data_IF_123395125447
#
_entry.id   IF_123395125447
#
_cell.length_a   1.000
_cell.length_b   1.000
_cell.length_c   1.000
_cell.angle_alpha   90.00
_cell.angle_beta   90.00
_cell.angle_gamma   90.00
#
_symmetry.space_group_name_H-M   'P 1'
#
loop_
_entity.id
_entity.type
_entity.pdbx_description
1 polymer ?
#
# COMPACT_ATOMS: atom_id res chain seq x y z
N UNK A 1 7.18 -33.28 -4.57
CA UNK A 1 7.09 -33.36 -3.72
C UNK A 1 8.09 -32.80 -3.00
N UNK A 2 9.21 -33.49 -2.38
CA UNK A 2 10.01 -32.67 -1.94
C UNK A 2 10.60 -31.53 -2.24
N UNK A 3 10.49 -31.17 -3.92
CA UNK A 3 10.55 -29.94 -4.32
C UNK A 3 10.18 -28.81 -4.00
N UNK A 4 8.77 -29.77 -3.39
CA UNK A 4 7.64 -28.04 -3.03
C UNK A 4 8.30 -27.92 -1.41
N UNK A 5 8.72 -28.78 -0.58
CA UNK A 5 9.20 -28.07 0.29
C UNK A 5 10.51 -27.54 0.64
N UNK A 6 11.04 -27.50 -0.35
CA UNK A 6 12.34 -26.78 -0.34
C UNK A 6 12.61 -25.17 -1.06
N UNK A 7 11.24 -25.27 -1.67
CA UNK A 7 10.61 -24.15 -2.86
C UNK A 7 10.10 -23.19 -1.89
N UNK A 8 9.37 -23.63 -0.69
CA UNK A 8 8.44 -22.98 0.55
C UNK A 8 9.37 -22.71 1.94
N UNK A 9 10.72 -23.48 1.82
CA UNK A 9 11.81 -22.48 2.80
C UNK A 9 12.50 -21.23 2.37
N UNK A 10 12.94 -21.91 1.00
CA UNK A 10 13.28 -20.52 -0.10
C UNK A 10 12.84 -19.20 0.18
N UNK A 11 11.38 -19.53 0.01
CA UNK A 11 10.56 -18.43 -0.20
C UNK A 11 10.51 -17.79 1.78
N UNK A 12 10.36 -18.46 2.58
CA UNK A 12 10.66 -17.76 3.92
C UNK A 12 11.92 -17.14 4.25
N UNK A 13 13.21 -17.73 3.76
CA UNK A 13 14.12 -17.22 3.97
C UNK A 13 14.22 -15.46 3.40
N UNK A 14 13.31 -15.21 1.91
CA UNK A 14 13.61 -14.40 1.34
C UNK A 14 12.44 -13.42 1.96
N UNK A 15 11.04 -13.50 2.35
CA UNK A 15 10.39 -12.68 2.98
C UNK A 15 11.63 -12.11 4.34
N UNK A 16 11.82 -13.13 4.87
CA UNK A 16 12.87 -12.52 6.09
C UNK A 16 13.81 -11.34 5.90
N UNK A 17 14.66 -11.61 4.92
CA UNK A 17 15.81 -10.79 4.38
C UNK A 17 15.30 -9.26 4.33
N UNK A 18 14.66 -9.55 2.95
CA UNK A 18 13.56 -8.33 2.70
C UNK A 18 13.12 -7.54 4.00
N UNK A 19 12.13 -8.07 5.48
CA UNK A 19 12.19 -7.01 6.02
C UNK A 19 13.40 -6.73 6.87
N UNK A 20 14.50 -7.48 6.60
CA UNK A 20 15.64 -7.03 7.67
C UNK A 20 16.07 -6.14 7.00
N UNK A 21 15.95 -5.89 6.06
CA UNK A 21 16.42 -4.32 4.77
C UNK A 21 15.86 -3.50 4.66
N UNK A 22 14.74 -3.53 5.46
CA UNK A 22 13.66 -2.30 5.87
C UNK A 22 12.51 -1.98 4.72
N UNK A 23 12.21 -3.04 4.28
CA UNK A 23 10.64 -3.58 3.52
C UNK A 23 10.04 -3.11 4.11
N UNK A 24 8.59 -3.01 3.82
CA UNK A 24 7.58 -2.31 4.10
C UNK A 24 7.01 -4.01 4.33
N UNK A 25 5.80 -4.17 5.58
CA UNK A 25 5.19 -4.80 5.41
C UNK A 25 3.82 -5.09 4.58
N UNK A 26 3.09 -5.89 3.95
CA UNK A 26 1.85 -5.93 3.28
C UNK A 26 1.26 -4.68 3.29
N UNK A 27 0.57 -3.52 2.88
CA UNK A 27 -0.58 -3.04 4.07
C UNK A 27 -1.74 -3.74 2.64
N UNK A 28 -3.03 -3.35 3.48
CA UNK A 28 -4.60 -3.61 2.51
C UNK A 28 -4.59 -2.06 1.91
N UNK A 29 -4.52 -2.12 1.20
CA UNK A 29 -5.44 -0.57 0.44
C UNK A 29 -6.60 -0.89 -0.20
N UNK A 30 -7.19 0.44 -0.09
CA UNK A 30 -8.80 0.31 -1.01
C UNK A 30 -8.74 1.29 -1.13
N UNK A 31 -9.32 1.93 -2.62
CA UNK A 31 -9.58 3.03 -3.17
C UNK A 31 -11.23 3.01 -3.00
N UNK A 32 -11.88 4.22 -2.92
CA UNK A 32 -13.16 3.89 -2.68
C UNK A 32 -13.53 6.13 -2.77
N UNK A 33 -14.82 5.70 -3.84
CA UNK A 33 -14.94 7.22 -4.03
C UNK A 33 -15.83 8.17 -3.26
N UNK A 34 -16.18 9.16 -3.49
CA UNK A 34 -16.65 9.79 -2.69
C UNK A 34 -17.58 9.33 -2.36
N UNK A 35 -18.60 8.62 -2.56
CA UNK A 35 -19.91 8.06 -2.33
C UNK A 35 -19.79 6.33 -1.46
N UNK A 36 -18.44 6.73 -1.12
CA UNK A 36 -18.05 5.09 -0.21
C UNK A 36 -18.03 4.04 -1.21
N UNK A 37 -18.49 3.86 -2.32
CA UNK A 37 -18.37 2.64 -3.28
C UNK A 37 -16.97 2.56 -3.41
N UNK A 38 -16.33 1.29 -3.69
CA UNK A 38 -14.65 0.79 -3.45
C UNK A 38 -14.81 0.88 -4.96
N UNK A 39 -13.73 1.26 -5.59
CA UNK A 39 -13.28 1.69 -6.63
C UNK A 39 -11.95 0.44 -7.13
N UNK A 40 -11.07 0.62 -5.85
CA UNK A 40 -9.82 -1.15 -6.36
C UNK A 40 -9.56 -1.37 -4.54
N UNK A 41 -9.36 -2.86 -4.74
CA UNK A 41 -8.63 -3.40 -3.89
C UNK A 41 -7.60 -3.76 -3.94
N UNK A 42 -6.34 -4.26 -3.00
CA UNK A 42 -5.40 -4.76 -3.24
C UNK A 42 -4.37 -4.94 -2.03
N UNK A 43 -2.99 -4.97 -2.59
CA UNK A 43 -1.97 -4.67 -1.35
C UNK A 43 -0.91 -4.24 -1.93
N UNK A 44 -0.30 -3.70 -0.84
CA UNK A 44 1.18 -3.24 -1.47
C UNK A 44 2.16 -4.29 -1.42
N UNK A 45 3.25 -4.20 -2.38
CA UNK A 45 4.08 -5.35 -2.44
C UNK A 45 5.50 -4.98 -1.88
N UNK A 46 6.44 -5.96 -2.23
CA UNK A 46 7.51 -5.91 -0.97
C UNK A 46 8.62 -4.74 -1.08
N UNK A 47 7.92 -3.75 -1.99
CA UNK A 47 8.54 -2.14 -2.29
C UNK A 47 8.05 -1.38 -1.30
N UNK A 48 6.69 -1.76 -0.94
CA UNK A 48 5.57 -0.69 -0.82
C UNK A 48 4.76 0.26 -1.42
N UNK A 49 4.87 -0.80 -2.98
CA UNK A 49 3.89 0.18 -3.91
C UNK A 49 2.90 -0.73 -4.76
N UNK A 50 1.90 -0.26 -4.46
CA UNK A 50 0.65 -0.60 -5.15
C UNK A 50 0.43 0.66 -6.75
N UNK A 51 -0.35 -0.09 -7.52
CA UNK A 51 -1.14 0.62 -8.95
C UNK A 51 -2.28 -0.23 -8.86
N UNK A 52 -3.58 1.02 -9.06
CA UNK A 52 -4.86 0.19 -9.48
C UNK A 52 -4.96 0.48 -11.24
N UNK A 53 -5.83 -0.34 -11.85
CA UNK A 53 -6.39 -0.35 -12.75
C UNK A 53 -6.69 1.17 -12.89
N UNK A 54 -7.23 1.61 -14.23
CA UNK A 54 -7.68 3.11 -14.53
C UNK A 54 -8.92 3.20 -14.00
N UNK A 55 -8.96 4.27 -13.14
CA UNK A 55 -10.17 4.30 -12.52
C UNK A 55 -10.88 6.03 -13.04
N UNK A 56 -12.12 6.33 -12.62
CA UNK A 56 -12.37 7.80 -13.08
C UNK A 56 -12.24 8.79 -12.81
N UNK A 57 -12.54 9.83 -13.19
CA UNK A 57 -12.15 10.85 -12.63
C UNK A 57 -13.30 11.74 -11.27
N UNK A 58 -12.69 12.03 -10.18
CA UNK A 58 -13.77 11.83 -9.06
C UNK A 58 -12.44 12.33 -8.10
N UNK A 59 -12.95 12.50 -6.27
CA UNK A 59 -12.38 12.17 -5.18
C UNK A 59 -12.25 11.01 -4.86
N UNK A 60 -11.27 10.52 -4.28
CA UNK A 60 -11.26 8.77 -3.69
C UNK A 60 -10.62 8.84 -2.78
N UNK A 61 -10.58 8.40 -1.49
CA UNK A 61 -10.12 7.87 -0.23
C UNK A 61 -8.93 7.12 -0.81
N UNK A 62 -7.51 7.27 -0.22
CA UNK A 62 -6.99 5.92 -0.60
C UNK A 62 -6.63 5.06 0.74
N UNK A 63 -7.34 4.39 1.61
CA UNK A 63 -6.82 4.01 2.77
C UNK A 63 -6.17 2.61 2.51
N UNK A 64 -4.74 2.61 3.86
CA UNK A 64 -3.78 1.67 3.55
C UNK A 64 -4.33 1.09 5.22
N UNK A 65 -4.20 -0.49 5.30
CA UNK A 65 -4.39 -0.89 6.53
C UNK A 65 -3.44 -2.20 6.54
N UNK A 66 -2.94 -2.32 7.92
CA UNK A 66 -2.16 -3.31 8.46
C UNK A 66 -2.92 -4.87 8.87
N UNK A 67 -2.72 -5.73 8.31
CA UNK A 67 -3.38 -6.98 8.72
C UNK A 67 -3.00 -7.02 10.15
N UNK A 68 -1.35 -7.10 10.95
CA UNK A 68 -1.10 -7.24 12.34
C UNK A 68 -0.58 -5.66 12.61
N UNK A 69 0.11 -5.71 13.86
CA UNK A 69 1.01 -4.38 14.25
C UNK A 69 2.01 -4.25 13.47
N UNK A 70 2.43 -3.73 13.42
CA UNK A 70 3.34 -3.37 13.06
C UNK A 70 4.41 -1.57 13.58
N UNK A 71 5.47 -1.81 13.55
CA UNK A 71 6.43 -0.54 14.36
C UNK A 71 6.90 0.12 13.54
N UNK A 72 7.75 1.05 13.78
CA UNK A 72 7.86 2.39 13.00
C UNK A 72 7.73 3.52 13.01
N UNK A 73 8.40 4.34 11.55
CA UNK A 73 7.22 5.32 11.25
C UNK A 73 7.34 5.49 9.44
N UNK A 74 6.31 5.91 8.97
CA UNK A 74 6.40 5.45 7.15
C UNK A 74 5.61 6.99 6.74
N UNK A 75 6.21 7.07 5.48
CA UNK A 75 5.65 8.01 4.49
C UNK A 75 4.82 7.79 3.78
N UNK A 76 4.06 7.91 3.62
CA UNK A 76 2.83 7.72 1.98
C UNK A 76 3.24 8.41 1.14
N UNK A 77 3.05 8.18 -0.27
CA UNK A 77 2.85 9.02 -1.67
C UNK A 77 2.01 8.44 -2.28
N UNK A 78 0.96 9.36 -2.82
CA UNK A 78 -0.27 8.15 -3.76
C UNK A 78 -0.38 9.48 -5.11
N UNK A 79 -0.14 8.68 -5.50
CA UNK A 79 -0.29 10.23 -7.14
C UNK A 79 -1.72 9.39 -8.20
N UNK A 80 -2.02 10.40 -8.94
CA UNK A 80 -2.65 10.14 -10.16
C UNK A 80 -1.97 11.39 -11.35
N UNK A 81 -1.50 10.61 -12.11
CA UNK A 81 -0.61 11.41 -12.88
C UNK A 81 -0.09 12.59 -11.96
N UNK A 82 -0.30 13.63 -12.32
CA UNK A 82 0.55 15.21 -11.59
C UNK A 82 -0.08 15.57 -10.42
N UNK A 83 -1.22 14.87 -10.39
CA UNK A 83 -1.87 15.23 -8.47
C UNK A 83 -1.18 13.84 -7.77
N UNK A 84 -1.07 14.99 -6.60
CA UNK A 84 -0.37 13.39 -5.29
C UNK A 84 -0.35 14.19 -4.45
N UNK A 85 -0.72 13.39 -3.30
CA UNK A 85 -0.70 13.74 -2.14
C UNK A 85 0.41 12.56 -1.09
N UNK A 86 0.77 13.05 -0.16
CA UNK A 86 1.66 12.34 0.57
C UNK A 86 1.35 12.75 2.32
N UNK A 87 1.66 11.84 3.36
CA UNK A 87 2.19 12.01 4.31
C UNK A 87 3.19 11.53 5.16
N UNK A 88 4.08 12.05 6.44
CA UNK A 88 5.54 11.85 6.39
C UNK A 88 5.05 11.82 8.20
N UNK A 89 5.42 10.70 8.42
CA UNK A 89 5.85 9.85 10.20
C UNK A 89 4.87 9.79 10.67
N UNK A 90 4.34 9.20 9.63
CA UNK A 90 3.07 8.40 9.99
C UNK A 90 3.18 6.77 11.03
N UNK A 91 2.98 7.17 12.39
CA UNK A 91 2.90 5.76 13.47
C UNK A 91 2.81 4.48 12.77
N UNK A 92 3.75 3.65 12.50
CA UNK A 92 3.26 2.37 12.41
C UNK A 92 1.85 1.39 12.85
N UNK A 93 1.76 1.90 13.82
CA UNK A 93 0.56 1.14 14.55
C UNK A 93 -0.90 2.33 14.41
N UNK A 94 -0.92 2.98 13.89
CA UNK A 94 -1.84 4.24 12.91
C UNK A 94 -2.81 2.85 11.81
N UNK A 95 -1.82 1.98 11.25
CA UNK A 95 -2.51 1.51 9.91
C UNK A 95 -3.13 0.35 10.45
N UNK A 96 -3.20 -0.28 11.78
CA UNK A 96 -4.32 -0.84 12.21
C UNK A 96 -5.61 -0.17 12.20
N UNK A 97 -5.65 0.60 12.49
CA UNK A 97 -7.23 1.00 12.20
C UNK A 97 -7.38 1.85 10.69
N UNK A 98 -6.14 2.00 9.95
CA UNK A 98 -6.65 2.86 8.99
C UNK A 98 -6.02 3.97 8.49
N UNK A 99 -5.18 4.63 7.97
CA UNK A 99 -4.96 5.79 7.59
C UNK A 99 -5.00 5.82 5.77
N UNK A 100 -6.07 7.07 5.63
CA UNK A 100 -6.37 7.41 4.65
C UNK A 100 -6.37 8.98 4.16
N UNK A 101 -6.22 8.80 2.61
CA UNK A 101 -5.37 9.97 1.66
C UNK A 101 -5.89 10.16 0.68
N UNK A 102 -6.81 11.58 0.92
CA UNK A 102 -7.99 12.04 -0.34
C UNK A 102 -6.85 12.41 -1.74
N UNK A 103 -7.20 11.68 -2.78
CA UNK A 103 -7.04 11.77 -3.74
C UNK A 103 -7.84 12.44 -4.89
N UNK A 104 -7.77 13.84 -5.64
CA UNK A 104 -8.41 14.15 -6.89
C UNK A 104 -8.06 13.68 -8.14
N UNK A 105 -8.45 12.66 -8.61
CA UNK A 105 -8.25 11.63 -9.99
C UNK A 105 -9.11 12.60 -11.48
N UNK A 106 -8.20 13.23 -11.68
CA UNK A 106 -8.70 14.31 -13.22
C UNK A 106 -8.88 13.64 -14.01
N UNK A 107 -8.10 12.91 -14.25
CA UNK A 107 -8.21 12.02 -15.77
C UNK A 107 -8.79 10.62 -15.36
N UNK A 108 -8.85 9.59 -16.39
CA UNK A 108 -8.92 8.38 -16.38
C UNK A 108 -7.56 7.43 -16.36
N UNK A 109 -7.03 7.33 -15.00
CA UNK A 109 -5.62 6.98 -14.73
C UNK A 109 -5.47 5.92 -13.32
N UNK A 110 -4.70 5.30 -13.62
CA UNK A 110 -4.13 4.27 -12.94
C UNK A 110 -3.24 5.22 -11.42
N UNK A 111 -3.84 4.91 -10.11
CA UNK A 111 -3.35 5.60 -9.68
C UNK A 111 -1.98 4.79 -8.33
N UNK A 112 -0.95 5.15 -8.34
CA UNK A 112 -0.19 4.20 -7.69
C UNK A 112 0.39 4.96 -6.40
N UNK A 113 1.09 3.91 -5.28
CA UNK A 113 0.93 4.67 -4.51
C UNK A 113 2.18 3.83 -4.31
N UNK A 114 2.96 4.77 -2.56
CA UNK A 114 4.27 4.13 -2.55
C UNK A 114 4.28 4.32 -1.10
N UNK A 115 5.11 3.62 0.02
CA UNK A 115 5.10 3.52 1.46
C UNK A 115 6.38 2.92 2.00
N UNK A 116 6.82 4.01 2.35
CA UNK A 116 8.33 3.65 2.84
C UNK A 116 8.70 3.93 4.43
N UNK A 117 9.16 3.31 4.82
CA UNK A 117 10.03 3.16 6.09
C UNK A 117 10.81 3.96 5.81
N UNK A 118 10.61 5.02 7.03
CA UNK A 118 11.65 6.08 8.11
C UNK A 118 12.88 5.69 8.12
#
# INVERSE_FOLDING_TARGET
>A
MKNLIRSTVLSLCFAIACVAYGAVPPLNVTVSDASGKVAFRGKTDASGTFTTDKIKPGMYDVQFTSPGAITGNYSIKVSAGVKHVSAAGIAGDKFAKGVALKLNVQNLLNVVGEVKAN
#
